data_IF_842348053281
#
_entry.id   IF_842348053281
#
_cell.length_a   1.000
_cell.length_b   1.000
_cell.length_c   1.000
_cell.angle_alpha   90.00
_cell.angle_beta   90.00
_cell.angle_gamma   90.00
#
_symmetry.space_group_name_H-M   'P 1'
#
loop_
_entity.id
_entity.type
_entity.pdbx_description
1 polymer ?
#
# COMPACT_ATOMS: atom_id res chain seq x y z
N UNK A 1 -8.88 0.26 13.62
CA UNK A 1 -8.84 1.18 12.92
C UNK A 1 -7.75 1.39 11.71
N UNK A 2 -8.09 2.16 10.98
CA UNK A 2 -7.38 2.15 9.79
C UNK A 2 -6.15 3.64 10.84
N UNK A 3 -5.06 3.05 10.22
CA UNK A 3 -4.48 3.80 11.19
C UNK A 3 -5.05 5.11 10.68
N UNK A 4 -4.67 6.50 12.19
CA UNK A 4 -5.04 7.71 11.29
C UNK A 4 -3.99 8.01 10.48
N UNK A 5 -4.61 8.36 9.37
CA UNK A 5 -3.71 8.86 8.82
C UNK A 5 -3.32 10.35 8.33
N UNK A 6 -2.24 10.96 8.35
CA UNK A 6 -2.25 12.34 8.03
C UNK A 6 -1.37 12.47 9.42
N UNK A 7 -1.77 11.85 10.45
CA UNK A 7 -0.88 11.96 11.49
C UNK A 7 0.33 10.62 11.89
N UNK A 8 0.93 11.47 12.27
CA UNK A 8 2.17 10.30 12.31
C UNK A 8 1.91 9.68 13.97
N UNK A 9 2.38 8.57 13.35
CA UNK A 9 2.75 7.44 14.37
C UNK A 9 4.05 8.24 15.60
N UNK A 10 3.65 6.90 16.40
CA UNK A 10 5.29 7.26 17.61
C UNK A 10 6.01 7.32 16.68
N UNK A 11 6.91 8.08 17.05
CA UNK A 11 8.37 8.65 16.39
C UNK A 11 8.87 7.06 16.33
N UNK A 12 8.62 6.22 17.19
CA UNK A 12 9.90 4.78 17.39
C UNK A 12 9.42 4.13 15.96
N UNK A 13 8.17 3.75 15.69
CA UNK A 13 8.02 3.30 14.52
C UNK A 13 7.56 4.12 13.10
N UNK A 14 7.95 5.02 12.98
CA UNK A 14 8.13 5.53 11.65
C UNK A 14 6.95 6.82 11.59
N UNK A 15 6.68 7.11 10.14
CA UNK A 15 5.82 7.54 10.18
C UNK A 15 4.96 7.15 8.77
N UNK A 16 3.32 6.94 9.11
CA UNK A 16 2.75 6.61 8.10
C UNK A 16 1.14 8.08 7.38
N UNK A 17 1.30 8.17 6.26
CA UNK A 17 0.37 8.84 5.62
C UNK A 17 -0.33 8.20 4.47
N UNK A 18 -1.67 8.43 4.70
CA UNK A 18 -2.51 8.10 3.04
C UNK A 18 -2.42 9.67 2.61
N UNK A 19 -2.13 8.68 1.09
CA UNK A 19 -2.07 10.03 0.21
C UNK A 19 -3.09 10.47 -0.70
N UNK A 20 -4.19 9.31 -0.66
CA UNK A 20 -5.82 8.81 -1.46
C UNK A 20 -5.51 8.67 -2.66
N UNK A 21 -6.07 8.89 -4.11
CA UNK A 21 -5.43 8.18 -4.84
C UNK A 21 -5.94 6.48 -4.92
N UNK A 22 -7.00 6.46 -4.03
CA UNK A 22 -7.63 5.04 -4.27
C UNK A 22 -8.77 5.02 -5.70
N UNK A 23 -8.87 3.84 -6.00
CA UNK A 23 -10.43 3.20 -6.71
C UNK A 23 -11.26 2.09 -6.52
N UNK A 24 -12.57 3.16 -6.33
CA UNK A 24 -13.50 2.11 -6.19
C UNK A 24 -13.43 0.95 -6.76
N UNK A 25 -14.34 -0.39 -6.19
CA UNK A 25 -14.19 -1.43 -7.16
C UNK A 25 -15.71 -2.52 -6.87
N UNK A 26 -15.45 -3.57 -6.95
CA UNK A 26 -16.99 -4.28 -6.20
C UNK A 26 -17.29 -4.13 -5.30
N UNK A 27 -18.85 -4.11 -5.18
CA UNK A 27 -19.95 -4.06 -4.37
C UNK A 27 -19.39 -2.38 -3.70
N UNK A 28 -18.88 -1.67 -4.36
CA UNK A 28 -18.67 -0.06 -4.55
C UNK A 28 -18.02 0.18 -3.00
N UNK A 29 -16.85 -0.53 -2.57
CA UNK A 29 -15.79 -0.78 -1.49
C UNK A 29 -14.00 -0.48 -2.23
N UNK A 30 -14.19 0.65 -1.29
CA UNK A 30 -12.37 0.64 -1.89
C UNK A 30 -11.37 0.03 -1.12
N UNK A 31 -10.47 -0.35 -2.12
CA UNK A 31 -9.03 -0.93 -1.23
C UNK A 31 -8.25 -0.25 -0.43
N UNK A 32 -8.01 -0.83 0.67
CA UNK A 32 -7.25 0.10 1.59
C UNK A 32 -6.41 -0.47 2.28
N UNK A 33 -5.23 0.22 2.39
CA UNK A 33 -3.53 -0.26 2.86
C UNK A 33 -3.72 -0.11 4.30
N UNK A 34 -3.50 -1.62 4.88
CA UNK A 34 -3.57 -1.06 6.57
C UNK A 34 -2.25 -1.81 6.73
N UNK A 35 -1.30 -1.18 8.07
CA UNK A 35 0.13 -1.43 8.07
C UNK A 35 -0.04 -1.62 9.06
N UNK A 36 0.57 -2.62 9.33
CA UNK A 36 0.81 -3.28 11.02
C UNK A 36 2.30 -3.71 11.07
N UNK A 37 2.97 -3.33 11.92
CA UNK A 37 4.36 -3.11 12.39
C UNK A 37 5.11 -1.69 12.18
N UNK A 38 6.12 -2.06 12.15
CA UNK A 38 6.84 -0.74 12.11
C UNK A 38 7.89 -0.62 11.38
N UNK A 39 8.93 0.29 11.25
CA UNK A 39 9.77 0.07 10.50
C UNK A 39 11.17 0.41 10.81
N UNK A 40 10.90 0.18 12.50
CA UNK A 40 12.17 0.17 13.18
C UNK A 40 13.01 -0.72 12.72
N UNK A 41 14.51 -0.80 12.81
CA UNK A 41 15.12 -1.70 12.10
C UNK A 41 15.71 -3.10 12.75
N UNK A 42 15.06 -4.57 11.74
CA UNK A 42 15.23 -5.50 12.30
C UNK A 42 13.97 -5.84 13.03
N UNK A 43 12.93 -5.16 12.54
CA UNK A 43 11.15 -5.49 13.34
C UNK A 43 11.07 -6.38 12.12
N UNK A 44 9.73 -6.64 12.14
CA UNK A 44 8.77 -7.63 11.22
C UNK A 44 7.87 -6.64 11.39
N UNK A 45 6.91 -7.14 10.13
CA UNK A 45 5.12 -6.86 10.12
C UNK A 45 4.77 -7.16 8.75
N UNK A 46 3.44 -6.76 8.22
CA UNK A 46 2.70 -6.86 7.51
C UNK A 46 2.05 -6.01 7.37
N UNK A 47 2.07 -5.70 5.34
CA UNK A 47 1.17 -4.88 5.06
C UNK A 47 -0.04 -5.72 4.67
N UNK A 48 -1.50 -4.84 4.89
CA UNK A 48 -2.76 -6.23 4.86
C UNK A 48 -3.46 -4.94 3.49
N UNK A 49 -4.20 -5.58 2.65
CA UNK A 49 -4.75 -4.62 2.23
C UNK A 49 -6.20 -5.15 1.85
N UNK A 50 -7.53 -4.54 2.54
CA UNK A 50 -8.25 -4.83 2.64
C UNK A 50 -9.19 -4.27 1.72
N UNK A 51 -10.63 -4.88 1.83
CA UNK A 51 -12.25 -4.33 0.75
C UNK A 51 -11.57 -4.17 -0.48
N UNK A 52 -11.21 -5.55 -1.22
CA UNK A 52 -10.84 -5.73 -2.49
C UNK A 52 -11.92 -6.42 -2.98
N UNK A 53 -11.83 -6.60 -4.32
CA UNK A 53 -12.65 -7.96 -4.91
C UNK A 53 -11.84 -9.30 -4.55
N UNK A 54 -13.10 -9.95 -3.85
CA UNK A 54 -12.45 -11.23 -3.63
C UNK A 54 -11.81 -12.02 -4.79
N UNK A 55 -10.85 -13.07 -4.74
CA UNK A 55 -10.63 -14.05 -5.39
C UNK A 55 -9.90 -13.06 -6.54
N UNK A 56 -9.26 -12.34 -6.97
CA UNK A 56 -8.96 -11.79 -7.53
C UNK A 56 -7.42 -11.10 -7.69
N UNK A 57 -6.82 -10.74 -8.61
CA UNK A 57 -4.99 -11.02 -8.58
C UNK A 57 -4.71 -9.22 -8.60
N UNK A 58 -3.95 -9.17 -7.95
CA UNK A 58 -3.28 -7.66 -8.22
C UNK A 58 -1.85 -7.45 -8.21
N UNK A 59 -1.08 -6.36 -7.63
CA UNK A 59 -0.13 -6.14 -7.35
C UNK A 59 0.21 -5.01 -6.51
N UNK A 60 1.36 -5.36 -5.28
CA UNK A 60 1.44 -4.22 -4.75
C UNK A 60 2.68 -3.99 -5.13
N UNK A 61 2.86 -2.26 -5.36
CA UNK A 61 4.22 -1.70 -5.88
C UNK A 61 5.08 -0.57 -4.66
N UNK A 62 6.19 -0.56 -4.61
CA UNK A 62 6.53 0.26 -3.96
C UNK A 62 7.74 0.83 -4.86
N UNK A 63 8.20 2.49 -4.37
CA UNK A 63 8.97 2.74 -4.92
C UNK A 63 9.27 4.00 -3.95
N UNK A 64 10.57 5.40 -4.41
CA UNK A 64 11.37 5.62 -3.24
C UNK A 64 10.70 7.22 -4.04
N UNK A 65 10.02 7.45 -5.19
CA UNK A 65 9.89 8.89 -4.80
C UNK A 65 8.59 8.61 -5.91
N UNK A 66 7.28 9.78 -5.57
CA UNK A 66 5.91 10.43 -6.40
C UNK A 66 6.18 10.65 -7.54
N UNK A 67 5.83 9.78 -8.48
CA UNK A 67 5.74 10.61 -9.92
C UNK A 67 4.51 11.04 -10.42
N UNK A 68 2.99 10.32 -10.02
CA UNK A 68 1.72 10.94 -10.13
C UNK A 68 1.27 10.29 -11.39
N UNK A 69 1.49 9.19 -12.14
CA UNK A 69 1.55 8.43 -13.52
C UNK A 69 0.38 7.89 -13.29
N UNK A 70 -0.35 8.00 -14.94
CA UNK A 70 -1.47 7.34 -14.98
C UNK A 70 -1.56 6.10 -15.38
N UNK A 71 -2.30 5.46 -14.84
CA UNK A 71 -2.04 3.56 -14.62
C UNK A 71 -3.19 3.57 -14.53
N UNK A 72 -4.12 2.68 -15.85
CA UNK A 72 -5.48 1.63 -15.69
C UNK A 72 -6.56 2.89 -15.35
N UNK A 73 -6.89 4.26 -15.57
CA UNK A 73 -7.69 4.48 -15.19
C UNK A 73 -7.69 5.51 -14.16
N UNK A 74 -6.34 5.47 -13.10
CA UNK A 74 -6.06 5.78 -11.99
C UNK A 74 -4.78 6.63 -11.96
N UNK A 75 -4.53 6.55 -10.95
CA UNK A 75 -2.88 7.40 -10.55
C UNK A 75 -2.00 6.78 -9.62
N UNK A 76 -0.78 6.00 -10.40
CA UNK A 76 0.32 5.36 -10.50
C UNK A 76 0.98 6.49 -8.91
N UNK A 77 1.28 6.30 -8.14
CA UNK A 77 2.16 6.96 -6.88
C UNK A 77 3.36 6.50 -7.30
N UNK A 78 4.10 5.71 -6.57
CA UNK A 78 5.94 5.30 -6.75
C UNK A 78 5.86 5.15 -8.13
N UNK A 79 6.70 6.12 -8.32
CA UNK A 79 7.29 5.86 -10.08
C UNK A 79 9.03 6.27 -9.64
N UNK A 80 10.17 5.54 -10.35
CA UNK A 80 10.26 4.33 -10.74
C UNK A 80 9.90 3.21 -9.83
N UNK A 81 8.99 2.16 -10.38
CA UNK A 81 8.77 1.03 -9.55
C UNK A 81 10.28 0.16 -8.93
N UNK A 82 10.32 0.26 -7.94
CA UNK A 82 12.28 -0.66 -7.03
C UNK A 82 10.90 -1.84 -6.75
N UNK A 83 9.82 -1.82 -6.40
CA UNK A 83 9.15 -3.37 -5.70
C UNK A 83 8.34 -3.17 -6.84
N UNK A 84 7.84 -4.97 -7.40
CA UNK A 84 6.63 -5.32 -7.69
C UNK A 84 6.29 -6.63 -7.29
N UNK A 85 5.35 -6.91 -6.25
CA UNK A 85 4.94 -8.15 -5.93
C UNK A 85 3.44 -8.35 -6.58
N UNK A 86 3.09 -9.74 -7.07
CA UNK A 86 1.99 -9.95 -7.39
C UNK A 86 1.35 -10.88 -6.10
N UNK A 87 -0.04 -10.49 -6.34
CA UNK A 87 -0.83 -10.61 -5.07
C UNK A 87 -2.58 -11.53 -5.44
N UNK A 88 -2.92 -12.06 -4.26
CA UNK A 88 -4.16 -13.09 -5.03
C UNK A 88 -4.63 -12.63 -3.69
N UNK A 89 -5.99 -12.08 -3.86
CA UNK A 89 -7.25 -11.78 -3.09
C UNK A 89 -7.83 -13.05 -2.28
N UNK A 90 -8.10 -13.10 -1.36
CA UNK A 90 -8.63 -14.69 -0.84
C UNK A 90 -10.14 -14.33 -0.88
N UNK A 91 -11.27 -15.29 -0.31
CA UNK A 91 -12.77 -15.21 0.02
C UNK A 91 -13.26 -14.28 0.10
N UNK A 92 -12.47 -13.14 1.13
CA UNK A 92 -13.01 -12.27 1.80
C UNK A 92 -13.01 -10.66 0.92
N UNK A 93 -11.82 -10.68 0.16
CA UNK A 93 -11.25 -9.45 -0.19
C UNK A 93 -9.92 -9.15 0.44
N UNK A 94 -9.11 -10.01 1.07
CA UNK A 94 -8.33 -9.58 1.83
C UNK A 94 -6.88 -10.63 1.59
N UNK A 95 -5.91 -9.92 1.86
CA UNK A 95 -3.96 -9.96 1.14
C UNK A 95 -3.32 -9.26 2.37
N UNK A 96 -2.30 -10.23 2.74
CA UNK A 96 -1.67 -9.49 3.98
C UNK A 96 0.04 -10.16 2.67
N UNK A 97 0.54 -9.34 2.95
CA UNK A 97 1.88 -9.31 3.11
C UNK A 97 3.08 -9.16 3.96
N UNK A 98 3.94 -9.95 4.24
CA UNK A 98 5.32 -9.74 5.39
C UNK A 98 5.71 -8.91 4.85
N UNK A 99 6.69 -8.16 5.86
CA UNK A 99 8.01 -7.96 5.57
C UNK A 99 8.69 -8.01 6.77
N UNK A 100 10.20 -7.76 6.68
CA UNK A 100 11.25 -7.40 7.57
C UNK A 100 11.80 -6.32 7.03
N UNK A 101 11.79 -5.67 7.96
CA UNK A 101 12.98 -4.59 7.97
C UNK A 101 14.02 -4.31 8.61
N UNK A 102 14.97 -4.53 7.32
CA UNK A 102 16.73 -4.94 7.60
C UNK A 102 16.97 -4.24 8.74
N UNK A 103 18.03 -4.75 9.66
CA UNK A 103 19.30 -4.19 10.74
C UNK A 103 20.04 -2.91 10.01
N UNK A 104 20.11 -3.19 8.56
CA UNK A 104 21.01 -1.87 7.77
C UNK A 104 20.06 -1.05 7.01
N UNK A 105 18.57 -1.01 7.41
CA UNK A 105 17.70 0.02 6.52
C UNK A 105 18.22 1.13 7.32
N UNK A 106 18.59 2.34 6.15
CA UNK A 106 18.91 3.70 6.79
C UNK A 106 18.14 4.29 7.20
N UNK A 107 18.16 5.22 8.68
CA UNK A 107 17.17 5.84 9.02
C UNK A 107 16.37 7.21 8.27
N UNK A 108 15.27 7.36 8.03
CA UNK A 108 14.37 8.63 7.62
C UNK A 108 14.15 7.96 5.88
N UNK A 109 14.38 6.64 5.83
CA UNK A 109 14.42 6.48 4.35
C UNK A 109 12.33 6.47 4.09
N UNK A 110 12.12 7.14 2.68
CA UNK A 110 10.89 7.59 2.63
C UNK A 110 10.55 6.76 1.48
N UNK A 111 9.30 5.89 1.63
CA UNK A 111 8.88 5.30 0.12
C UNK A 111 7.56 5.21 0.30
N UNK A 112 7.05 5.01 -1.00
CA UNK A 112 5.62 4.64 -1.19
C UNK A 112 5.34 4.07 -1.86
N UNK A 113 3.97 3.41 -1.15
CA UNK A 113 3.60 2.08 -1.15
C UNK A 113 1.78 2.41 -1.89
N UNK A 114 1.51 1.39 -3.24
CA UNK A 114 -0.02 1.27 -3.15
C UNK A 114 -0.26 -0.22 -4.12
N UNK A 115 -1.62 -0.45 -4.04
CA UNK A 115 -1.62 -1.81 -4.23
C UNK A 115 -2.90 -1.73 -5.70
N UNK A 116 -2.97 -2.39 -6.54
CA UNK A 116 -3.43 -2.35 -8.05
C UNK A 116 -4.11 -3.82 -8.13
N UNK A 117 -5.61 -3.92 -8.21
CA UNK A 117 -6.12 -5.07 -8.54
C UNK A 117 -6.77 -5.43 -9.50
N UNK A 118 -7.26 -6.61 -10.40
CA UNK A 118 -8.15 -6.46 -11.53
C UNK A 118 -9.58 -6.26 -10.82
N UNK A 119 -10.32 -5.69 -11.69
CA UNK A 119 -11.96 -5.62 -11.07
C UNK A 119 -12.83 -4.96 -12.38
N UNK A 120 -13.47 -5.70 -12.68
CA UNK A 120 -14.58 -5.18 -13.68
C UNK A 120 -15.41 -3.90 -13.11
N UNK A 121 -15.70 -3.74 -12.39
CA UNK A 121 -16.87 -2.63 -11.24
C UNK A 121 -15.86 -1.71 -11.33
N UNK A 122 -14.34 -1.92 -11.36
CA UNK A 122 -13.13 -0.73 -11.27
C UNK A 122 -13.14 0.30 -12.84
N UNK A 123 -12.69 1.44 -12.36
CA UNK A 123 -12.19 2.09 -14.05
C UNK A 123 -11.20 1.21 -14.73
N UNK A 124 -11.17 1.00 -15.75
CA UNK A 124 -10.46 0.57 -16.94
C UNK A 124 -9.79 -0.64 -16.18
N UNK A 125 -11.21 -1.53 -15.62
CA UNK A 125 -11.39 -2.91 -15.29
C UNK A 125 -10.10 -3.18 -14.25
N UNK A 126 -9.96 -2.07 -13.42
CA UNK A 126 -8.86 -1.65 -12.31
C UNK A 126 -9.78 -1.53 -10.82
N UNK A 127 -9.05 -1.77 -9.64
CA UNK A 127 -9.21 -0.96 -8.08
C UNK A 127 -7.75 -1.08 -7.56
N UNK A 128 -8.22 0.04 -6.78
CA UNK A 128 -7.18 0.68 -6.32
C UNK A 128 -6.80 1.03 -4.65
N UNK A 129 -5.95 0.75 -4.16
CA UNK A 129 -5.82 1.40 -2.71
C UNK A 129 -5.42 2.38 -2.45
N UNK A 130 -5.70 2.92 -1.75
CA UNK A 130 -4.71 4.53 -1.44
C UNK A 130 -3.27 4.45 -1.24
N UNK A 131 -2.42 4.92 -1.77
CA UNK A 131 -1.21 4.96 -1.40
C UNK A 131 -0.84 5.73 -0.22
N UNK A 132 0.26 5.19 0.39
CA UNK A 132 0.76 5.29 1.70
C UNK A 132 1.99 6.06 1.33
N UNK A 133 2.57 7.17 2.06
CA UNK A 133 3.84 7.81 2.02
C UNK A 133 4.17 6.98 3.60
N UNK A 134 5.30 6.30 3.30
CA UNK A 134 5.93 5.73 4.82
C UNK A 134 6.96 6.07 5.25
N UNK A 135 7.76 6.63 5.88
CA UNK A 135 9.21 6.93 6.35
C UNK A 135 9.65 6.41 7.71
N UNK A 136 10.73 5.88 7.67
CA UNK A 136 11.67 5.17 8.59
C UNK A 136 11.90 6.07 9.98
N UNK A 137 11.99 5.82 11.20
CA UNK A 137 12.25 6.95 12.01
C UNK A 137 13.99 7.03 12.33
N UNK A 138 14.03 8.24 12.44
CA UNK A 138 15.52 8.38 12.65
C UNK A 138 16.55 7.69 13.17
#
# INVERSE_FOLDING_TARGET
ACLHFGSSLAANGGVFEDMGFSMTGTNGLTPHIVWNGSLQPGTVGNVDVIDVRPNTAGLIVMGYTPELVNFHGGTLVPYPLEIILVLFTDGSGFVSVPYSWPLSAPPELSMYVQAFFQDPAGPDDYSASNAVYAVSPP
#
